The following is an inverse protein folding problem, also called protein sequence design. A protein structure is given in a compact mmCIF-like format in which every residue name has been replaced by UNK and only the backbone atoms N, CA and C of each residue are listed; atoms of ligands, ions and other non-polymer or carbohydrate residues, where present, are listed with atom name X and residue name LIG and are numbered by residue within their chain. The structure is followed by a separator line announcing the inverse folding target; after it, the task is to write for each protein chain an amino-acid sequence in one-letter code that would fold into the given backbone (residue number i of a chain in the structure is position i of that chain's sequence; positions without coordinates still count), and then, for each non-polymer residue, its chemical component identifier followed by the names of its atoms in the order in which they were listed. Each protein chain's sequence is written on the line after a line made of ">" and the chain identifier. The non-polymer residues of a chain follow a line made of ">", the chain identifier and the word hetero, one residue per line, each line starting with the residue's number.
data_IF_294960207404
#
_entry.id   IF_294960207404
#
_cell.length_a   1.000
_cell.length_b   1.000
_cell.length_c   1.000
_cell.angle_alpha   90.00
_cell.angle_beta   90.00
_cell.angle_gamma   90.00
#
_symmetry.space_group_name_H-M   'P 1'
#
loop_
_entity.id
_entity.type
_entity.pdbx_description
1 polymer ?
#
# COMPACT_ATOMS: atom_id res chain seq x y z
N UNK A 1 -8.63 -19.97 11.03
CA UNK A 1 -9.98 -20.05 10.46
C UNK A 1 -10.01 -18.06 10.51
N UNK A 2 -10.06 -17.63 11.95
CA UNK A 2 -10.08 -15.92 11.78
C UNK A 2 -9.64 -14.86 11.00
N UNK A 3 -8.70 -15.61 9.80
CA UNK A 3 -7.86 -14.84 8.68
C UNK A 3 -8.94 -14.60 7.80
N UNK A 4 -9.47 -16.15 7.27
CA UNK A 4 -10.01 -16.06 6.51
C UNK A 4 -12.02 -15.39 6.94
N UNK A 5 -11.87 -15.38 7.51
CA UNK A 5 -13.05 -14.47 8.15
C UNK A 5 -12.94 -12.97 7.58
N UNK A 6 -11.98 -12.30 8.56
CA UNK A 6 -11.39 -11.32 8.01
C UNK A 6 -11.64 -10.71 6.78
N UNK A 7 -10.82 -11.52 5.82
CA UNK A 7 -10.82 -11.67 4.31
C UNK A 7 -12.03 -11.62 3.22
N UNK A 8 -12.89 -12.61 4.19
CA UNK A 8 -14.79 -12.28 3.57
C UNK A 8 -15.44 -11.09 4.04
N UNK A 9 -15.30 -10.37 5.02
CA UNK A 9 -15.78 -9.13 5.89
C UNK A 9 -15.06 -7.99 4.78
N UNK A 10 -13.50 -8.51 4.15
CA UNK A 10 -13.11 -7.07 3.37
C UNK A 10 -13.59 -7.44 2.04
N UNK A 11 -13.96 -8.39 1.48
CA UNK A 11 -14.89 -8.50 -0.03
C UNK A 11 -16.24 -7.47 0.23
N UNK A 12 -16.26 -8.48 1.41
CA UNK A 12 -18.13 -7.84 1.86
C UNK A 12 -17.98 -6.33 1.78
N UNK A 13 -17.30 -5.48 2.98
CA UNK A 13 -17.29 -4.17 2.74
C UNK A 13 -16.87 -3.20 1.53
N UNK A 14 -15.40 -4.00 0.81
CA UNK A 14 -15.12 -3.65 -0.60
C UNK A 14 -16.24 -3.64 -1.51
N UNK A 15 -17.35 -4.34 -1.62
CA UNK A 15 -18.33 -4.67 -2.56
C UNK A 15 -19.44 -3.61 -1.94
N UNK A 16 -19.60 -3.01 -0.98
CA UNK A 16 -20.49 -2.30 -0.65
C UNK A 16 -19.72 -1.01 -0.48
N UNK A 17 -18.30 -0.75 -0.27
CA UNK A 17 -17.55 0.97 -0.65
C UNK A 17 -17.52 1.61 -2.16
N UNK A 18 -17.42 0.20 -3.06
CA UNK A 18 -17.44 -0.02 -4.15
C UNK A 18 -18.94 1.25 -4.84
N UNK A 19 -19.75 0.96 -4.12
CA UNK A 19 -21.08 1.73 -4.83
C UNK A 19 -21.25 3.23 -4.21
N UNK A 20 -19.97 3.39 -3.40
CA UNK A 20 -20.17 4.90 -2.71
C UNK A 20 -18.74 5.41 -3.79
N UNK A 21 -18.16 5.29 -4.21
CA UNK A 21 -17.41 5.57 -5.30
C UNK A 21 -18.49 6.45 -6.80
N UNK A 22 -18.65 7.75 -6.85
CA UNK A 22 -19.27 8.40 -6.88
C UNK A 22 -18.73 9.79 -7.73
N UNK A 23 -18.37 10.21 -8.67
CA UNK A 23 -17.90 11.24 -9.55
C UNK A 23 -19.29 11.98 -9.59
N UNK A 24 -19.54 13.30 -9.41
CA UNK A 24 -20.32 14.25 -9.15
C UNK A 24 -20.00 15.18 -10.85
N UNK A 25 -21.00 15.87 -11.51
CA UNK A 25 -20.77 16.56 -12.30
C UNK A 25 -19.34 17.53 -12.21
N UNK A 26 -19.04 17.62 -11.00
CA UNK A 26 -17.76 18.67 -11.20
C UNK A 26 -16.54 18.11 -9.87
N UNK A 27 -17.08 16.71 -9.34
CA UNK A 27 -15.99 16.18 -8.76
C UNK A 27 -15.08 15.73 -9.40
N UNK A 28 -13.75 15.73 -8.29
CA UNK A 28 -12.58 15.04 -9.01
C UNK A 28 -12.20 13.43 -8.28
N UNK A 29 -12.34 13.15 -9.65
CA UNK A 29 -12.30 11.70 -9.68
C UNK A 29 -11.04 10.65 -8.47
N UNK A 30 -9.94 11.47 -8.28
CA UNK A 30 -8.87 11.09 -7.54
C UNK A 30 -9.72 10.86 -6.02
N UNK A 31 -10.49 12.23 -5.43
CA UNK A 31 -11.16 12.86 -4.16
C UNK A 31 -11.81 11.41 -3.82
N UNK A 32 -12.72 10.49 -5.07
CA UNK A 32 -13.95 10.06 -5.38
C UNK A 32 -13.09 8.14 -5.00
N UNK A 33 -12.35 8.13 -5.16
CA UNK A 33 -11.90 7.27 -5.35
C UNK A 33 -10.89 6.47 -3.70
N UNK A 34 -10.33 7.69 -3.15
CA UNK A 34 -9.93 7.86 -2.17
C UNK A 34 -11.26 7.98 -0.76
N UNK A 35 -11.98 8.36 -1.38
CA UNK A 35 -13.36 8.63 -0.28
C UNK A 35 -13.85 7.40 -0.01
N UNK A 36 -13.92 6.47 -1.39
CA UNK A 36 -14.42 5.00 -1.33
C UNK A 36 -13.64 3.77 -0.72
N UNK A 37 -12.06 4.29 -0.82
CA UNK A 37 -11.01 3.78 0.12
C UNK A 37 -11.08 3.80 1.25
N UNK A 38 -11.78 5.01 1.80
CA UNK A 38 -11.87 5.27 3.40
C UNK A 38 -13.27 4.73 3.75
N UNK A 39 -14.21 5.05 3.04
CA UNK A 39 -15.36 4.16 3.13
C UNK A 39 -15.48 2.97 3.95
N UNK A 40 -14.39 2.39 2.78
CA UNK A 40 -14.54 0.42 2.69
C UNK A 40 -14.13 0.24 3.57
N UNK A 41 -12.67 0.98 4.38
CA UNK A 41 -11.89 1.03 5.38
C UNK A 41 -12.65 0.93 7.29
N UNK A 42 -13.79 1.97 7.09
CA UNK A 42 -14.71 2.03 7.72
C UNK A 42 -15.22 1.05 8.03
N UNK A 43 -16.32 0.81 7.30
CA UNK A 43 -17.03 -0.55 7.21
C UNK A 43 -16.53 -2.10 7.59
N UNK A 44 -15.11 -1.96 6.86
CA UNK A 44 -14.46 -3.09 7.42
C UNK A 44 -14.14 -2.81 8.96
N UNK A 45 -13.71 -2.05 9.40
CA UNK A 45 -13.37 -1.98 10.77
C UNK A 45 -14.73 -1.94 11.47
N UNK A 46 -16.19 -1.57 11.11
CA UNK A 46 -17.40 -1.79 12.16
C UNK A 46 -17.70 -3.44 11.75
N UNK A 47 -17.09 -3.85 10.58
CA UNK A 47 -17.85 -5.75 10.59
C UNK A 47 -16.61 -6.11 11.03
N UNK A 48 -15.71 -5.99 10.96
CA UNK A 48 -14.61 -6.95 11.96
C UNK A 48 -14.03 -6.51 13.86
N UNK A 49 -14.94 -5.43 13.85
CA UNK A 49 -15.19 -4.68 15.49
C UNK A 49 -16.96 -5.76 15.89
N UNK A 50 -17.41 -6.20 14.86
CA UNK A 50 -18.68 -6.61 15.28
C UNK A 50 -18.36 -8.07 15.46
N UNK A 51 -17.68 -8.86 14.41
CA UNK A 51 -17.28 -10.58 14.37
C UNK A 51 -16.78 -10.52 15.81
N UNK A 52 -15.43 -9.86 15.75
CA UNK A 52 -15.05 -9.69 17.39
C UNK A 52 -15.49 -9.93 18.49
N UNK A 53 -16.51 -9.02 18.40
CA UNK A 53 -17.16 -8.63 19.82
C UNK A 53 -17.92 -9.90 20.01
N UNK A 54 -18.85 -9.73 19.12
CA UNK A 54 -20.14 -10.87 19.13
C UNK A 54 -19.57 -12.57 18.74
N UNK A 55 -18.31 -12.68 18.57
CA UNK A 55 -18.14 -14.06 18.53
C UNK A 55 -17.21 -14.46 19.58
N UNK A 56 -16.88 -13.37 20.65
CA UNK A 56 -16.07 -13.94 21.83
C UNK A 56 -14.89 -14.06 21.46
N UNK A 57 -14.58 -13.68 20.23
CA UNK A 57 -12.77 -13.49 19.72
C UNK A 57 -11.92 -12.24 20.86
N UNK A 58 -10.81 -13.19 21.16
CA UNK A 58 -9.74 -12.27 22.01
C UNK A 58 -9.44 -10.93 21.20
N UNK A 59 -9.81 -9.64 22.18
CA UNK A 59 -9.60 -8.20 21.54
C UNK A 59 -8.27 -7.78 20.99
N UNK A 60 -7.01 -8.60 21.49
CA UNK A 60 -5.93 -8.60 20.58
C UNK A 60 -5.75 -8.60 18.76
N UNK A 61 -6.44 -9.89 18.46
CA UNK A 61 -6.36 -9.80 16.90
C UNK A 61 -7.64 -8.81 16.41
N UNK A 62 -8.68 -7.69 17.50
CA UNK A 62 -9.32 -6.65 17.07
C UNK A 62 -8.01 -5.74 16.55
N UNK A 63 -7.39 -5.29 17.71
CA UNK A 63 -6.53 -4.50 17.81
C UNK A 63 -5.70 -4.59 16.53
N UNK A 64 -4.79 -5.98 16.74
CA UNK A 64 -4.05 -6.08 15.80
C UNK A 64 -4.45 -5.85 13.95
N UNK A 65 -5.81 -5.81 13.95
CA UNK A 65 -7.00 -5.87 12.66
C UNK A 65 -6.32 -4.28 12.51
N UNK A 66 -7.21 -3.61 13.45
CA UNK A 66 -7.19 -2.06 13.44
C UNK A 66 -6.02 -1.57 13.07
N UNK A 67 -4.85 -2.13 13.81
CA UNK A 67 -3.24 -1.32 13.74
C UNK A 67 -2.87 -1.25 12.02
N UNK A 68 -3.04 -2.96 11.50
CA UNK A 68 -2.66 -2.73 10.08
C UNK A 68 -3.98 -1.98 9.25
N UNK A 69 -4.99 -2.02 9.13
CA UNK A 69 -6.20 -0.88 8.59
C UNK A 69 -5.72 0.34 8.81
N UNK A 70 -5.06 1.24 9.79
CA UNK A 70 -4.94 2.36 10.20
C UNK A 70 -3.72 2.88 9.40
N UNK A 71 -2.70 1.74 9.56
CA UNK A 71 -1.57 2.03 8.71
C UNK A 71 -1.69 1.93 7.34
N UNK A 72 -2.56 1.21 6.66
CA UNK A 72 -3.11 1.17 5.37
C UNK A 72 -4.00 2.43 4.77
N UNK A 73 -4.53 3.26 5.69
CA UNK A 73 -4.91 4.77 5.51
C UNK A 73 -3.54 5.45 5.63
N UNK A 74 -2.94 5.72 6.64
CA UNK A 74 -1.94 5.88 6.64
C UNK A 74 -0.72 6.30 5.35
N UNK A 75 -0.75 5.12 4.85
CA UNK A 75 -0.08 4.99 3.79
C UNK A 75 -0.65 5.75 2.50
N UNK A 76 -2.14 5.18 2.23
CA UNK A 76 -3.01 5.90 1.33
C UNK A 76 -2.82 7.39 1.11
N UNK A 77 -2.92 7.87 2.46
CA UNK A 77 -2.95 9.41 2.26
C UNK A 77 -1.42 9.87 1.95
N UNK A 78 -0.50 9.15 2.59
CA UNK A 78 0.55 9.84 2.27
C UNK A 78 0.94 9.46 0.94
N UNK A 79 0.82 8.58 0.18
CA UNK A 79 0.91 8.02 -1.34
C UNK A 79 0.20 9.29 -1.98
N UNK A 80 -1.16 9.84 -1.67
CA UNK A 80 -2.30 10.42 -2.22
C UNK A 80 -1.59 12.21 -2.49
N UNK A 81 -1.03 12.11 -0.71
CA UNK A 81 0.00 13.62 -0.97
C UNK A 81 0.86 13.71 -1.77
N UNK A 82 1.80 12.95 -1.56
CA UNK A 82 3.22 12.98 -2.88
C UNK A 82 3.06 12.59 -4.20
N UNK A 83 1.98 12.58 -4.52
CA UNK A 83 1.36 12.06 -6.23
C UNK A 83 0.10 12.92 -6.55
N UNK A 84 -0.79 13.28 -5.99
CA UNK A 84 -1.68 13.98 -6.61
C UNK A 84 -1.16 15.31 -7.06
N UNK A 85 -1.39 15.70 -8.04
CA UNK A 85 -1.35 17.20 -8.70
C UNK A 85 -1.84 18.26 -7.71
N UNK A 86 -2.75 18.02 -6.70
CA UNK A 86 -3.75 19.43 -5.30
C UNK A 86 -2.39 20.10 -4.82
N UNK A 87 -1.21 18.40 -4.58
CA UNK A 87 -0.27 19.12 -3.33
C UNK A 87 0.69 19.45 -3.74
N UNK A 88 1.72 20.16 -2.53
CA UNK A 88 2.75 21.21 -2.73
C UNK A 88 4.04 19.74 -3.31
N UNK A 89 4.38 18.79 -3.46
CA UNK A 89 5.45 17.64 -3.67
C UNK A 89 5.22 18.18 -5.14
N UNK A 90 3.55 17.59 -5.93
CA UNK A 90 3.64 17.65 -6.92
C UNK A 90 3.98 19.09 -7.71
N UNK A 91 3.10 19.82 -7.05
CA UNK A 91 2.92 21.46 -7.77
C UNK A 91 4.72 21.93 -7.63
N UNK A 92 5.33 21.63 -6.61
CA UNK A 92 6.46 22.11 -6.69
C UNK A 92 7.56 21.54 -7.91
N UNK A 93 7.35 20.20 -7.83
CA UNK A 93 7.91 19.77 -9.29
C UNK A 93 7.64 20.09 -10.73
N UNK A 94 6.07 20.71 -10.48
CA UNK A 94 6.17 21.34 -11.59
C UNK A 94 6.53 22.24 -12.08
N UNK A 95 6.62 23.21 -11.11
CA UNK A 95 6.68 24.29 -11.15
C UNK A 95 8.44 24.50 -11.21
N UNK A 96 9.11 23.55 -10.84
CA UNK A 96 11.00 23.57 -11.32
C UNK A 96 11.30 22.95 -12.48
N UNK A 97 9.91 22.39 -13.10
CA UNK A 97 10.23 22.34 -14.92
C UNK A 97 10.18 23.14 -15.76
N UNK A 98 10.39 24.22 -15.28
CA UNK A 98 10.59 25.71 -15.84
C UNK A 98 11.84 26.35 -15.86
N UNK A 99 12.58 25.55 -15.04
CA UNK A 99 13.95 25.79 -14.68
C UNK A 99 14.98 24.67 -15.33
N UNK A 100 14.15 23.87 -16.02
CA UNK A 100 14.98 22.87 -17.00
C UNK A 100 15.21 21.34 -16.36
N UNK A 101 14.86 19.89 -17.48
CA UNK A 101 14.82 18.65 -16.81
C UNK A 101 15.57 18.52 -15.83
N UNK A 102 17.08 18.49 -15.41
CA UNK A 102 18.31 18.42 -14.53
C UNK A 102 17.47 18.95 -12.61
N UNK A 103 16.96 19.78 -12.60
CA UNK A 103 15.98 20.73 -11.63
C UNK A 103 14.76 19.51 -11.20
N UNK A 104 14.50 19.41 -12.20
CA UNK A 104 12.93 18.50 -12.32
C UNK A 104 12.99 17.08 -11.93
N UNK A 105 13.88 16.43 -12.19
CA UNK A 105 14.11 14.88 -11.98
C UNK A 105 15.22 15.60 -10.40
N UNK A 106 16.06 15.98 -9.87
CA UNK A 106 16.42 16.41 -8.68
C UNK A 106 15.54 16.42 -7.22
N UNK A 107 14.15 17.46 -7.84
CA UNK A 107 13.19 17.59 -7.34
C UNK A 107 12.43 16.80 -6.57
N UNK A 108 12.26 16.02 -8.08
CA UNK A 108 10.86 14.55 -8.21
C UNK A 108 11.47 13.15 -7.08
N UNK A 109 12.77 13.11 -7.76
CA UNK A 109 13.59 11.94 -6.70
C UNK A 109 14.01 12.53 -5.36
N UNK A 110 14.11 13.34 -4.55
CA UNK A 110 14.07 14.23 -3.48
C UNK A 110 12.86 13.58 -2.60
N UNK A 111 11.39 14.28 -3.52
CA UNK A 111 10.20 14.27 -2.64
C UNK A 111 10.25 12.91 -2.65
N UNK A 112 10.56 11.55 -3.49
CA UNK A 112 10.29 10.28 -3.76
C UNK A 112 10.76 9.62 -2.06
N UNK A 113 12.37 10.40 -1.84
CA UNK A 113 13.05 9.70 -1.06
C UNK A 113 12.28 10.14 0.46
N UNK A 114 11.89 11.46 0.66
CA UNK A 114 11.14 11.76 2.00
C UNK A 114 9.93 11.17 1.91
N UNK A 115 8.99 10.47 0.82
CA UNK A 115 7.81 10.04 1.07
C UNK A 115 7.64 8.52 1.31
N UNK A 116 8.78 8.12 1.80
CA UNK A 116 9.13 6.66 2.57
C UNK A 116 8.82 6.98 3.81
N UNK A 117 9.43 7.89 4.21
CA UNK A 117 9.40 8.14 5.87
C UNK A 117 7.89 7.77 6.73
N UNK A 118 6.71 8.44 6.36
CA UNK A 118 5.10 8.51 7.16
C UNK A 118 5.14 6.83 7.01
N UNK A 119 5.79 6.54 5.80
CA UNK A 119 4.87 4.92 5.57
C UNK A 119 5.54 4.12 6.07
N UNK A 120 7.04 4.18 6.28
CA UNK A 120 8.06 3.67 7.34
C UNK A 120 7.49 3.33 8.72
N UNK A 121 7.55 4.64 9.38
CA UNK A 121 6.90 5.09 10.67
C UNK A 121 5.27 4.06 11.12
N UNK A 122 4.90 4.26 9.70
CA UNK A 122 3.62 3.28 10.21
C UNK A 122 3.53 2.04 10.47
N UNK A 123 3.99 1.24 9.49
CA UNK A 123 4.45 0.10 9.30
C UNK A 123 5.45 -0.55 10.64
N UNK A 124 6.20 0.51 11.12
CA UNK A 124 6.69 0.05 12.26
C UNK A 124 5.88 0.40 13.59
N UNK A 125 4.85 1.40 14.01
CA UNK A 125 3.98 1.28 15.01
C UNK A 125 2.73 0.26 14.79
N UNK A 126 2.98 -0.26 13.65
CA UNK A 126 1.63 -1.41 13.16
C UNK A 126 2.82 -2.53 13.73
N UNK A 127 3.64 -2.84 13.66
CA UNK A 127 4.57 -4.10 13.62
C UNK A 127 4.36 -4.24 15.95
N UNK A 128 4.73 -2.93 16.25
CA UNK A 128 5.10 -3.03 17.57
C UNK A 128 3.62 -3.04 18.25
N UNK A 129 2.81 -2.07 18.03
CA UNK A 129 1.42 -2.15 18.44
C UNK A 129 0.71 -3.49 18.38
N UNK A 130 0.92 -4.16 17.21
CA UNK A 130 0.12 -5.49 16.75
C UNK A 130 0.71 -6.88 17.89
N UNK A 131 2.00 -6.50 17.54
CA UNK A 131 2.99 -7.63 18.34
C UNK A 131 2.39 -7.36 20.31
N UNK A 132 2.84 -6.52 20.72
CA UNK A 132 2.44 -6.21 22.47
C UNK A 132 0.99 -6.35 22.54
N UNK A 133 0.25 -6.09 22.03
CA UNK A 133 -1.13 -5.51 22.21
C UNK A 133 -1.46 -6.90 21.92
N UNK A 134 -1.45 -7.93 20.93
CA UNK A 134 -1.27 -9.55 21.27
C UNK A 134 -1.12 -10.50 22.41
N UNK A 135 0.65 -10.23 22.89
CA UNK A 135 0.96 -10.74 24.10
C UNK A 135 0.22 -10.34 24.91
N UNK A 136 -0.31 -9.12 25.46
CA UNK A 136 -0.94 -8.61 26.52
C UNK A 136 -2.44 -9.34 26.57
N UNK A 137 -2.93 -9.47 25.42
CA UNK A 137 -4.17 -10.25 25.24
C UNK A 137 -3.91 -11.91 25.15
N UNK A 138 -2.36 -12.30 25.63
CA UNK A 138 -2.45 -14.06 26.25
C UNK A 138 -2.40 -14.26 24.38
N UNK A 139 -1.86 -13.44 23.41
CA UNK A 139 -1.86 -14.52 22.19
C UNK A 139 -0.40 -14.33 21.33
N UNK A 140 -0.33 -15.19 20.57
CA UNK A 140 1.21 -15.10 20.19
C UNK A 140 1.87 -13.31 19.39
N UNK A 141 2.22 -12.64 19.93
CA UNK A 141 2.62 -11.79 19.02
C UNK A 141 2.84 -11.56 17.80
N UNK A 142 4.22 -12.75 17.29
CA UNK A 142 3.78 -12.67 15.86
C UNK A 142 2.40 -12.77 14.88
N UNK A 143 1.47 -13.59 15.71
CA UNK A 143 0.29 -13.98 14.73
C UNK A 143 -0.53 -12.64 15.14
N UNK A 144 -0.24 -11.46 16.51
CA UNK A 144 -0.63 -10.52 16.42
C UNK A 144 -0.35 -9.51 14.67
N UNK A 145 0.97 -9.47 14.22
CA UNK A 145 1.39 -8.90 13.49
C UNK A 145 1.55 -9.45 11.85
N UNK A 146 0.94 -10.59 11.99
CA UNK A 146 0.55 -11.22 10.92
C UNK A 146 -1.46 -10.93 10.99
N UNK A 147 -2.18 -10.91 11.48
CA UNK A 147 -3.30 -10.62 11.47
C UNK A 147 -3.43 -9.21 11.45
N UNK A 148 -2.49 -8.28 11.23
CA UNK A 148 -1.91 -7.30 11.07
C UNK A 148 -2.18 -6.37 9.62
N UNK A 149 -0.80 -7.92 9.06
CA UNK A 149 -1.20 -7.62 7.61
C UNK A 149 -2.48 -8.40 7.34
N UNK A 150 -3.39 -9.14 7.33
CA UNK A 150 -4.61 -9.64 7.04
C UNK A 150 -5.62 -8.17 6.98
N UNK A 151 -5.47 -7.59 8.06
CA UNK A 151 -6.44 -6.39 8.35
C UNK A 151 -6.29 -5.44 7.55
N UNK A 152 -4.76 -5.18 7.10
CA UNK A 152 -4.33 -4.10 6.25
C UNK A 152 -5.10 -4.70 4.61
N UNK A 153 -4.61 -5.72 4.05
CA UNK A 153 -4.78 -6.91 2.94
C UNK A 153 -6.42 -6.64 2.83
N UNK A 154 -7.44 -6.58 3.68
CA UNK A 154 -8.42 -7.04 3.78
C UNK A 154 -9.85 -6.11 2.63
N UNK A 155 -9.04 -5.00 2.88
CA UNK A 155 -9.46 -3.97 1.71
C UNK A 155 -8.92 -3.92 0.03
N UNK A 156 -8.19 -4.82 0.20
CA UNK A 156 -7.95 -5.30 -1.48
C UNK A 156 -8.37 -5.32 -2.52
N UNK A 157 -10.12 -5.57 -2.18
CA UNK A 157 -11.27 -5.63 -3.32
C UNK A 157 -10.94 -4.06 -4.08
N UNK A 158 -11.27 -3.28 -3.07
CA UNK A 158 -11.24 -1.68 -3.45
C UNK A 158 -9.91 -1.48 -4.12
N UNK A 159 -8.86 -1.27 -3.35
CA UNK A 159 -7.60 -0.63 -3.50
C UNK A 159 -7.42 -1.48 -5.37
N UNK A 160 -7.42 -2.73 -5.70
CA UNK A 160 -7.20 -3.34 -7.23
C UNK A 160 -8.05 -2.59 -7.95
N UNK A 161 -9.33 -2.81 -7.49
CA UNK A 161 -10.20 -1.85 -8.45
C UNK A 161 -10.01 -0.61 -8.74
N UNK A 162 -9.32 0.27 -7.64
CA UNK A 162 -8.71 1.39 -7.83
C UNK A 162 -7.49 1.81 -8.64
N UNK A 163 -6.20 0.61 -8.40
CA UNK A 163 -5.47 -0.20 -9.68
C UNK A 163 -5.74 0.01 -11.19
N UNK A 164 -6.74 -0.87 -10.81
CA UNK A 164 -7.17 -1.34 -12.40
C UNK A 164 -8.00 -0.37 -13.48
N UNK A 165 -8.22 0.85 -12.22
CA UNK A 165 -9.16 2.03 -13.13
C UNK A 165 -8.15 2.85 -13.67
N UNK A 166 -6.68 3.01 -13.34
CA UNK A 166 -5.98 3.95 -14.03
C UNK A 166 -5.88 3.28 -15.39
N UNK A 167 -5.41 1.82 -15.62
CA UNK A 167 -4.44 1.41 -17.57
C UNK A 167 -5.77 1.59 -18.27
N UNK A 168 -7.35 1.32 -17.75
CA UNK A 168 -8.21 1.67 -18.20
C UNK A 168 -8.53 3.16 -18.79
N UNK A 169 -8.21 4.33 -18.01
CA UNK A 169 -8.35 5.75 -18.34
C UNK A 169 -7.48 6.26 -19.41
N UNK A 170 -5.97 5.74 -19.25
CA UNK A 170 -4.66 5.51 -19.77
C UNK A 170 -5.22 5.04 -21.21
N UNK A 171 -5.72 3.46 -21.60
CA UNK A 171 -6.23 3.46 -22.63
C UNK A 171 -6.88 4.48 -23.39
N UNK A 172 -8.26 4.93 -22.78
CA UNK A 172 -9.10 5.19 -23.05
C UNK A 172 -8.79 6.97 -23.49
N UNK A 173 -7.80 7.65 -22.97
CA UNK A 173 -7.07 9.04 -22.74
C UNK A 173 -6.45 8.10 -24.38
N UNK A 174 -6.12 7.67 -24.83
CA UNK A 174 -4.57 7.12 -26.05
C UNK A 174 -6.11 6.72 -26.93
N UNK A 175 -7.06 6.11 -26.61
CA UNK A 175 -8.00 5.76 -27.68
C UNK A 175 -8.68 7.25 -28.56
N UNK A 176 -8.63 8.25 -27.50
CA UNK A 176 -9.52 9.68 -27.86
C UNK A 176 -8.30 10.36 -28.63
N UNK A 177 -7.11 10.52 -28.28
CA UNK A 177 -6.22 11.40 -29.04
C UNK A 177 -6.19 10.28 -30.12
N UNK A 178 -5.57 9.16 -30.47
CA UNK A 178 -5.48 8.49 -32.21
C UNK A 178 -6.58 8.47 -32.81
N UNK A 179 -7.84 8.52 -32.17
CA UNK A 179 -9.23 8.50 -33.05
C UNK A 179 -9.33 10.35 -33.57
N UNK A 180 -8.60 10.92 -32.90
CA UNK A 180 -8.77 12.34 -33.55
C UNK A 180 -10.15 13.14 -32.62
N UNK A 181 -10.84 12.72 -31.62
CA UNK A 181 -11.91 12.97 -31.21
C UNK A 181 -12.00 15.09 -30.44
N UNK A 182 -12.68 15.23 -30.02
CA UNK A 182 -12.78 17.09 -29.62
C UNK A 182 -12.19 17.01 -28.04
N UNK A 183 -11.31 18.13 -28.42
CA UNK A 183 -10.50 18.55 -26.75
C UNK A 183 -11.17 18.50 -25.57
N UNK A 184 -12.36 18.51 -25.77
CA UNK A 184 -13.22 18.41 -23.95
C UNK A 184 -13.29 16.88 -23.82
N UNK A 185 -12.97 15.81 -24.63
CA UNK A 185 -13.00 14.52 -24.54
C UNK A 185 -11.85 14.14 -23.80
N UNK A 186 -10.67 14.68 -25.05
CA UNK A 186 -9.23 14.80 -24.25
C UNK A 186 -8.69 15.62 -22.86
N UNK A 187 -9.70 16.46 -22.51
CA UNK A 187 -9.27 17.58 -21.25
C UNK A 187 -9.98 16.59 -19.94
N UNK A 188 -11.05 15.92 -20.48
CA UNK A 188 -12.05 14.99 -19.84
C UNK A 188 -11.21 13.65 -19.42
N UNK A 189 -10.54 12.72 -20.44
CA UNK A 189 -9.90 11.91 -19.83
C UNK A 189 -8.23 12.11 -19.33
N UNK A 190 -7.51 13.36 -19.62
CA UNK A 190 -6.54 13.85 -18.79
C UNK A 190 -6.71 13.85 -17.47
N UNK A 191 -7.91 14.12 -16.76
CA UNK A 191 -8.43 14.13 -15.58
C UNK A 191 -8.67 13.23 -14.97
N UNK A 192 -8.91 11.84 -15.98
CA UNK A 192 -9.43 10.65 -15.36
C UNK A 192 -7.84 10.10 -15.06
N UNK A 193 -7.55 9.97 -15.96
CA UNK A 193 -6.16 9.50 -16.42
C UNK A 193 -4.67 9.88 -15.23
N UNK A 194 -5.14 11.36 -14.62
CA UNK A 194 -3.81 12.18 -13.49
C UNK A 194 -4.44 11.91 -12.49
N UNK A 195 -6.24 11.24 -11.72
CA UNK A 195 -6.86 10.16 -10.94
C UNK A 195 -6.31 9.17 -10.64
N UNK A 196 -6.20 8.01 -12.09
CA UNK A 196 -5.76 6.89 -12.50
C UNK A 196 -3.89 6.77 -11.90
N UNK A 197 -3.38 7.71 -11.97
CA UNK A 197 -1.77 7.35 -11.73
C UNK A 197 -1.33 7.56 -9.98
N UNK A 198 -2.99 8.85 -9.55
CA UNK A 198 -2.99 8.64 -8.10
C UNK A 198 -3.02 7.26 -7.18
N UNK A 199 -4.04 6.99 -8.11
CA UNK A 199 -4.48 5.38 -7.58
C UNK A 199 -3.46 4.64 -7.33
N UNK A 200 -2.99 4.45 -9.05
CA UNK A 200 -1.83 3.47 -8.91
C UNK A 200 -0.55 3.34 -8.08
N UNK A 201 -0.15 5.13 -7.61
CA UNK A 201 0.91 5.14 -6.46
C UNK A 201 0.47 4.79 -5.39
N UNK A 202 -0.94 5.20 -4.65
CA UNK A 202 -1.76 4.38 -3.95
C UNK A 202 -1.87 2.81 -3.47
N UNK A 203 -2.60 1.97 -4.66
CA UNK A 203 -2.38 0.15 -4.71
C UNK A 203 -0.77 0.03 -4.30
N UNK A 204 0.38 0.53 -4.66
CA UNK A 204 1.74 0.24 -4.15
C UNK A 204 1.98 0.43 -3.47
N UNK A 205 1.92 1.45 -2.68
CA UNK A 205 2.21 2.30 -1.34
C UNK A 205 1.33 0.75 -0.14
N UNK A 206 0.10 0.40 -0.38
CA UNK A 206 -0.92 -0.70 0.23
C UNK A 206 0.37 -1.91 -0.35
N UNK A 207 0.52 -2.49 -1.28
CA UNK A 207 1.10 -3.63 -1.35
C UNK A 207 2.92 -3.39 -0.75
N UNK A 208 3.39 -2.58 -1.00
CA UNK A 208 4.71 -2.47 -0.31
C UNK A 208 4.39 -2.83 0.84
N UNK A 209 3.54 -2.04 1.78
CA UNK A 209 3.22 -2.17 3.27
C UNK A 209 2.92 -2.99 4.48
N UNK A 210 1.67 -4.18 3.01
CA UNK A 210 1.17 -5.24 3.85
C UNK A 210 2.14 -6.37 3.19
N UNK A 211 3.48 -6.24 2.34
CA UNK A 211 4.53 -7.45 2.30
C UNK A 211 5.69 -7.06 3.70
N UNK A 212 5.93 -6.10 3.73
CA UNK A 212 6.53 -5.59 4.88
C UNK A 212 6.01 -6.35 5.81
N UNK A 213 4.47 -5.85 6.55
CA UNK A 213 4.23 -6.57 7.84
C UNK A 213 4.34 -8.15 7.70
N UNK A 214 3.50 -8.48 6.48
CA UNK A 214 3.86 -10.42 5.77
C UNK A 214 5.38 -10.59 6.01
N UNK A 215 6.32 -10.04 5.92
CA UNK A 215 7.58 -11.13 6.00
C UNK A 215 8.12 -10.93 7.43
N UNK A 216 7.85 -10.80 8.67
CA UNK A 216 7.78 -10.93 9.84
C UNK A 216 7.37 -11.78 10.35
N UNK A 217 6.36 -12.12 9.57
CA UNK A 217 5.02 -13.70 10.01
C UNK A 217 5.94 -15.13 9.10
N UNK A 218 6.57 -14.30 7.83
CA UNK A 218 7.18 -15.47 7.65
C UNK A 218 8.52 -15.74 7.96
N UNK A 219 9.02 -14.45 8.54
CA UNK A 219 10.16 -14.99 9.43
C UNK A 219 9.90 -16.02 10.36
N UNK A 220 9.09 -15.44 11.09
CA UNK A 220 8.49 -16.73 12.61
C UNK A 220 8.40 -18.04 11.99
N UNK A 221 7.41 -18.35 10.82
CA UNK A 221 6.75 -19.60 10.10
C UNK A 221 8.53 -20.19 9.59
N UNK A 222 9.39 -19.54 9.28
CA UNK A 222 10.52 -19.97 9.02
C UNK A 222 11.33 -20.41 9.89
N UNK A 223 11.71 -19.71 11.06
CA UNK A 223 12.22 -20.43 12.29
C UNK A 223 11.49 -21.19 12.82
N UNK A 224 10.34 -21.97 12.91
CA UNK A 224 9.67 -22.62 13.06
C UNK A 224 9.89 -24.00 12.36
N UNK A 225 9.50 -23.90 11.07
CA UNK A 225 10.13 -25.36 10.24
C UNK A 225 11.40 -25.27 10.51
N UNK A 226 12.54 -24.75 10.52
CA UNK A 226 13.71 -24.60 10.78
C UNK A 226 13.84 -25.64 12.13
N UNK A 227 13.06 -24.93 12.99
CA UNK A 227 13.61 -25.56 14.32
C UNK A 227 12.56 -27.33 14.52
N UNK A 228 11.58 -27.29 13.78
CA UNK A 228 11.39 -28.59 13.68
C UNK A 228 12.39 -29.85 12.89
N UNK A 229 13.07 -29.22 12.37
CA UNK A 229 13.85 -30.22 11.03
C UNK A 229 15.42 -29.89 12.51
N UNK A 230 15.11 -29.83 13.65
CA UNK A 230 15.90 -30.08 14.82
C UNK A 230 17.28 -28.96 14.76
N UNK A 231 17.00 -27.98 13.44
CA UNK A 231 17.94 -26.61 13.85
C UNK A 231 17.55 -25.38 15.01
N UNK A 232 18.14 -25.10 15.91
CA UNK A 232 17.79 -23.69 16.90
C UNK A 232 18.37 -22.64 15.66
N UNK A 233 17.04 -21.85 15.20
CA UNK A 233 17.20 -20.92 14.35
C UNK A 233 17.71 -19.05 14.89
N UNK A 234 18.68 -19.01 15.61
CA UNK A 234 18.93 -18.06 16.53
C UNK A 234 19.14 -16.72 15.34
N UNK A 235 18.55 -16.12 15.01
CA UNK A 235 18.69 -14.75 14.20
C UNK A 235 19.75 -13.53 14.95
N UNK A 236 20.68 -13.58 14.98
CA UNK A 236 21.41 -12.49 16.02
C UNK A 236 22.19 -11.47 15.18
N UNK A 237 22.06 -10.70 15.10
CA UNK A 237 22.98 -9.12 14.30
C UNK A 237 24.28 -9.09 15.06
N UNK A 238 24.77 -9.87 16.12
CA UNK A 238 26.24 -9.69 16.71
C UNK A 238 26.69 -11.16 16.05
N UNK A 239 26.19 -12.10 15.23
CA UNK A 239 26.57 -12.97 14.32
C UNK A 239 27.39 -12.74 13.22
N UNK A 240 27.97 -12.78 12.73
CA UNK A 240 29.10 -12.05 11.55
C UNK A 240 28.21 -12.75 9.79
N UNK A 241 27.46 -13.90 10.35
CA UNK A 241 26.99 -14.51 8.76
C UNK A 241 25.20 -14.43 9.06
N UNK A 242 25.11 -13.72 10.05
CA UNK A 242 23.70 -12.59 9.57
C UNK A 242 23.83 -11.40 9.03
N UNK A 243 24.75 -10.51 9.78
CA UNK A 243 25.07 -9.28 9.44
C UNK A 243 25.85 -9.37 7.56
N UNK A 244 26.43 -10.37 7.04
CA UNK A 244 26.62 -10.66 6.06
C UNK A 244 25.53 -11.05 4.98
N UNK A 245 24.81 -11.54 5.30
CA UNK A 245 23.59 -12.05 4.60
C UNK A 245 22.55 -10.65 4.90
N UNK A 246 22.21 -9.95 5.57
CA UNK A 246 21.45 -8.45 6.02
C UNK A 246 22.27 -7.24 4.66
N UNK A 247 23.48 -7.00 4.63
CA UNK A 247 24.44 -6.56 3.73
C UNK A 247 24.26 -7.10 2.43
N UNK A 248 24.25 -8.30 1.67
CA UNK A 248 24.22 -9.15 0.31
C UNK A 248 22.44 -9.09 -0.13
N UNK A 249 21.97 -9.23 1.39
CA UNK A 249 20.20 -9.16 1.49
C UNK A 249 19.70 -7.34 0.87
N UNK A 250 20.55 -6.07 1.56
CA UNK A 250 20.06 -5.24 0.98
C UNK A 250 20.48 -4.81 -0.01
N UNK A 251 21.59 -5.30 -0.67
CA UNK A 251 22.01 -4.71 -1.89
C UNK A 251 20.97 -5.36 -3.03
N UNK A 252 20.57 -6.61 -3.12
CA UNK A 252 19.74 -6.90 -3.58
C UNK A 252 18.68 -5.70 -4.42
N UNK A 253 17.54 -5.38 -3.63
CA UNK A 253 16.95 -3.82 -4.55
C UNK A 253 17.26 -2.97 -4.92
N UNK A 254 18.59 -2.29 -4.75
CA UNK A 254 19.17 -1.82 -6.03
C UNK A 254 20.15 -2.44 -7.23
N UNK A 255 20.05 -3.33 -7.04
CA UNK A 255 20.84 -4.37 -7.95
C UNK A 255 19.33 -4.43 -9.35
N UNK A 256 18.79 -5.21 -8.49
CA UNK A 256 17.28 -5.95 -9.26
C UNK A 256 16.92 -4.62 -9.89
N UNK A 257 16.57 -2.96 -9.04
CA UNK A 257 16.13 -1.92 -10.11
C UNK A 257 17.20 -1.07 -11.18
N UNK A 258 18.18 -1.60 -10.93
CA UNK A 258 19.51 -1.38 -12.05
C UNK A 258 19.26 -2.29 -12.85
N UNK A 259 18.99 -3.26 -12.93
CA UNK A 259 18.73 -4.19 -13.91
C UNK A 259 17.28 -4.14 -14.61
N UNK A 260 16.87 -3.73 -14.02
CA UNK A 260 15.55 -3.78 -14.43
C UNK A 260 15.55 -2.03 -15.17
N UNK A 261 15.76 -0.98 -15.19
CA UNK A 261 15.75 0.27 -15.45
C UNK A 261 17.18 -0.24 -16.73
N UNK A 262 18.23 -0.74 -16.26
CA UNK A 262 19.04 -0.91 -18.09
C UNK A 262 18.10 -1.95 -19.00
N UNK A 263 17.24 -2.76 -18.57
CA UNK A 263 16.36 -3.59 -19.34
C UNK A 263 15.42 -2.67 -20.30
N UNK A 264 15.14 -1.70 -19.51
CA UNK A 264 14.04 -1.02 -20.24
C UNK A 264 14.86 0.24 -20.94
N UNK A 265 15.88 0.34 -20.57
CA UNK A 265 16.58 1.70 -21.73
C UNK A 265 16.60 0.54 -23.29
N UNK A 266 17.58 -0.71 -22.74
CA UNK A 266 18.15 -1.30 -23.87
C UNK A 266 17.08 -2.05 -24.83
N UNK A 267 15.34 -1.84 -24.94
CA UNK A 267 14.01 -2.42 -25.69
C UNK A 267 13.84 -0.38 -26.42
N UNK A 268 14.14 0.35 -25.38
CA UNK A 268 13.35 1.75 -25.81
C UNK A 268 14.36 2.18 -26.98
N UNK A 269 15.28 1.61 -27.09
CA UNK A 269 16.35 2.25 -28.40
C UNK A 269 16.66 0.68 -29.52
#
# INVERSE_FOLDING_TARGET
>A
MFPLILCTLGIVASLIGIQFVRVGKSGKPGRALNSGTIITCAIFAVLATAVVLLGGYNLGVLWATLAGLVTGVVIGFTSYYYTSSDFHPVIETARVSGSGAAINIITGYSFGLVSIVPSIIGIVVATLLSYYLAELSGISGIYGIGISAVGMLSVSGMIVSSDAYGPIVDNARGIAEMAGMSQEVIDTTDVLDAAGNTAKAISKGFAISAAALTVLSLFAAYAEVVGARGVELVISLREPIVVAGVLLGAATPPLFSALTMLSVTHNAF
#
